data_IF_437473652178
#
_entry.id   IF_437473652178
#
_cell.length_a   1.000
_cell.length_b   1.000
_cell.length_c   1.000
_cell.angle_alpha   90.00
_cell.angle_beta   90.00
_cell.angle_gamma   90.00
#
_symmetry.space_group_name_H-M   'P 1'
#
loop_
_entity.id
_entity.type
_entity.pdbx_description
1 polymer ?
#
# COMPACT_ATOMS: atom_id res chain seq x y z
N UNK A 1 -20.82 3.99 13.55
CA UNK A 1 -19.69 3.88 14.76
C UNK A 1 -19.35 2.08 14.90
N UNK A 2 -18.33 2.22 14.28
CA UNK A 2 -17.95 0.36 14.39
C UNK A 2 -18.00 0.27 15.67
N UNK A 3 -18.69 -0.79 16.25
CA UNK A 3 -18.79 -1.63 17.51
C UNK A 3 -17.36 -1.84 17.82
N UNK A 4 -17.22 -1.44 19.00
CA UNK A 4 -15.33 -2.08 19.14
C UNK A 4 -15.36 -3.84 19.01
N UNK A 5 -14.64 -3.83 18.50
CA UNK A 5 -14.19 -5.25 17.74
C UNK A 5 -13.50 -6.47 19.42
N UNK A 6 -14.51 -7.76 19.40
CA UNK A 6 -14.72 -8.14 20.91
C UNK A 6 -13.34 -8.33 20.92
N UNK A 7 -12.60 -8.88 22.37
CA UNK A 7 -11.24 -8.62 23.04
C UNK A 7 -10.99 -10.29 22.25
N UNK A 8 -11.28 -11.36 22.39
CA UNK A 8 -10.89 -12.37 21.74
C UNK A 8 -10.82 -12.26 20.59
N UNK A 9 -10.87 -10.92 19.62
CA UNK A 9 -11.01 -11.87 18.22
C UNK A 9 -9.36 -10.88 17.96
N UNK A 10 -9.33 -9.76 18.92
CA UNK A 10 -7.62 -8.97 18.84
C UNK A 10 -6.76 -9.95 19.50
N UNK A 11 -7.31 -11.06 19.82
CA UNK A 11 -5.65 -11.84 20.80
C UNK A 11 -6.03 -12.78 20.12
N UNK A 12 -7.15 -13.34 19.05
CA UNK A 12 -6.32 -14.21 17.95
C UNK A 12 -5.84 -13.70 17.29
N UNK A 13 -6.05 -12.74 16.48
CA UNK A 13 -5.49 -11.65 15.18
C UNK A 13 -3.94 -11.60 15.60
N UNK A 14 -3.66 -10.88 17.06
CA UNK A 14 -2.13 -11.20 17.67
C UNK A 14 -1.99 -12.63 17.29
N UNK A 15 -2.31 -13.65 17.89
CA UNK A 15 -1.35 -14.97 17.88
C UNK A 15 -1.69 -15.58 16.01
N UNK A 16 -2.15 -14.77 15.26
CA UNK A 16 -1.99 -15.05 14.21
C UNK A 16 -0.53 -14.38 13.78
N UNK A 17 -0.78 -13.16 13.95
CA UNK A 17 0.27 -12.05 13.53
C UNK A 17 1.75 -12.34 13.82
N UNK A 18 2.12 -12.96 15.07
CA UNK A 18 3.49 -13.70 15.61
C UNK A 18 3.05 -15.57 15.55
N UNK A 19 2.59 -16.34 14.43
CA UNK A 19 2.37 -17.49 14.38
C UNK A 19 3.69 -18.09 14.10
N UNK A 20 4.31 -19.14 15.04
CA UNK A 20 6.02 -19.41 14.84
C UNK A 20 5.97 -21.17 14.15
N UNK A 21 4.80 -21.27 13.40
CA UNK A 21 4.45 -22.54 13.02
C UNK A 21 5.26 -23.41 12.35
N UNK A 22 5.79 -24.63 12.39
CA UNK A 22 6.84 -25.29 11.92
C UNK A 22 6.25 -25.86 10.37
N UNK A 23 5.56 -26.31 10.16
CA UNK A 23 4.59 -26.77 8.95
C UNK A 23 4.01 -26.15 8.03
N UNK A 24 3.98 -24.57 8.07
CA UNK A 24 4.31 -23.60 6.98
C UNK A 24 4.98 -23.55 6.42
N UNK A 25 4.77 -23.01 4.90
CA UNK A 25 5.85 -22.42 4.65
C UNK A 25 6.88 -21.62 4.12
N UNK A 26 8.11 -21.42 4.36
CA UNK A 26 8.85 -19.85 4.66
C UNK A 26 7.67 -18.27 4.04
N UNK A 27 7.65 -18.64 2.83
CA UNK A 27 6.71 -17.78 1.78
C UNK A 27 5.52 -17.18 2.27
N UNK A 28 5.04 -18.17 2.28
CA UNK A 28 2.99 -18.67 3.15
C UNK A 28 2.96 -17.65 4.67
N UNK A 29 3.81 -17.90 5.81
CA UNK A 29 4.00 -17.31 6.54
C UNK A 29 4.38 -16.43 6.81
N UNK A 30 5.47 -15.56 6.07
CA UNK A 30 5.39 -14.43 5.44
C UNK A 30 4.33 -12.97 5.05
N UNK A 31 3.80 -13.80 4.19
CA UNK A 31 2.34 -13.46 3.79
C UNK A 31 1.12 -13.10 4.54
N UNK A 32 1.33 -14.22 5.24
CA UNK A 32 0.22 -14.52 6.75
C UNK A 32 0.50 -13.18 7.57
N UNK A 33 1.63 -13.51 8.15
CA UNK A 33 2.17 -12.26 9.51
C UNK A 33 2.29 -10.94 8.82
N UNK A 34 2.02 -10.73 7.61
CA UNK A 34 2.35 -9.36 7.09
C UNK A 34 0.66 -8.78 7.21
N UNK A 35 -0.30 -9.61 6.41
CA UNK A 35 -1.45 -10.12 6.55
C UNK A 35 -2.08 -9.56 7.83
N UNK A 36 -1.70 -10.34 8.53
CA UNK A 36 -2.61 -10.55 9.81
C UNK A 36 -1.87 -9.30 11.10
N UNK A 37 -0.96 -8.52 10.69
CA UNK A 37 -0.35 -7.47 11.12
C UNK A 37 -0.99 -6.06 10.79
N UNK A 38 -1.17 -5.75 9.36
CA UNK A 38 -1.92 -5.12 8.62
C UNK A 38 -3.47 -5.38 9.22
N UNK A 39 -4.44 -6.11 9.20
CA UNK A 39 -5.64 -6.28 9.75
C UNK A 39 -5.33 -5.90 11.13
N UNK A 40 -4.48 -6.49 11.75
CA UNK A 40 -4.72 -5.88 13.65
C UNK A 40 -4.54 -4.59 13.66
N UNK A 41 -3.38 -3.98 13.46
CA UNK A 41 -3.26 -2.44 13.29
C UNK A 41 -4.48 -1.80 12.97
N UNK A 42 -5.30 -2.49 11.76
CA UNK A 42 -6.15 -1.27 10.85
C UNK A 42 -7.51 -1.53 11.97
N UNK A 43 -7.66 -2.10 13.14
CA UNK A 43 -8.17 -2.38 14.05
C UNK A 43 -8.37 -1.14 15.32
N UNK A 44 -6.31 -1.28 15.97
CA UNK A 44 -6.13 -0.74 16.79
C UNK A 44 -5.57 0.77 16.70
N UNK A 45 -5.28 1.25 14.84
CA UNK A 45 -5.63 2.85 14.98
C UNK A 45 -6.46 3.30 13.69
N UNK A 46 -7.36 2.79 13.55
CA UNK A 46 -8.20 2.34 12.86
C UNK A 46 -7.85 3.04 11.30
N UNK A 47 -6.74 2.73 11.22
CA UNK A 47 -6.20 3.09 9.91
C UNK A 47 -6.90 1.87 8.58
N UNK A 48 -7.12 2.57 7.37
CA UNK A 48 -7.68 1.80 6.10
C UNK A 48 -6.48 1.69 5.22
N UNK A 49 -6.08 0.51 4.68
CA UNK A 49 -4.93 0.40 4.17
C UNK A 49 -5.37 1.45 2.86
N UNK A 50 -3.57 2.10 2.71
CA UNK A 50 -3.86 3.01 1.66
C UNK A 50 -2.12 2.97 0.64
N UNK A 51 -2.73 3.10 -0.09
CA UNK A 51 -1.82 2.87 -1.36
C UNK A 51 -2.58 2.58 -2.59
N UNK A 52 -1.20 3.08 -3.66
CA UNK A 52 -1.40 3.73 -4.97
C UNK A 52 -1.11 2.71 -6.42
N UNK A 53 -2.00 2.57 -6.95
CA UNK A 53 -1.87 1.80 -7.97
C UNK A 53 -1.46 2.09 -9.42
N UNK A 54 -0.25 2.32 -9.96
CA UNK A 54 -0.34 3.47 -10.83
C UNK A 54 -0.27 2.82 -12.49
N UNK A 55 -1.13 2.69 -12.89
CA UNK A 55 -1.44 2.34 -14.70
C UNK A 55 -1.30 3.30 -15.98
N UNK A 56 -0.38 3.21 -16.58
CA UNK A 56 0.34 4.49 -17.60
C UNK A 56 0.59 5.41 -16.93
N UNK A 57 -0.61 6.89 -16.83
CA UNK A 57 -0.29 7.89 -16.33
C UNK A 57 -1.43 8.13 -14.89
N UNK A 58 -2.34 7.23 -14.89
CA UNK A 58 -3.66 7.52 -14.27
C UNK A 58 -2.67 6.46 -12.78
N UNK A 59 -2.90 7.28 -11.27
CA UNK A 59 -2.95 6.69 -10.50
C UNK A 59 -4.43 6.01 -9.75
N UNK A 60 -4.75 4.79 -9.57
CA UNK A 60 -5.72 4.14 -8.74
C UNK A 60 -5.03 4.45 -6.95
N UNK A 61 -6.16 5.13 -6.17
CA UNK A 61 -5.66 5.20 -4.47
C UNK A 61 -6.72 4.48 -3.93
N UNK A 62 -5.88 3.18 -3.69
CA UNK A 62 -6.98 2.45 -2.88
C UNK A 62 -6.59 3.04 -1.03
N UNK A 63 -8.18 3.26 -0.53
CA UNK A 63 -8.24 3.72 0.61
C UNK A 63 -9.10 3.10 1.73
N UNK A 64 -9.88 2.35 0.90
CA UNK A 64 -10.40 1.23 1.97
C UNK A 64 -10.60 -0.19 1.80
N UNK A 65 -10.69 -1.16 2.53
CA UNK A 65 -10.71 -2.41 2.34
C UNK A 65 -11.41 -3.09 1.51
N UNK A 66 -12.79 -2.55 1.11
CA UNK A 66 -13.60 -2.97 0.14
C UNK A 66 -12.84 -2.33 -1.33
N UNK A 67 -12.76 -1.37 -1.63
CA UNK A 67 -11.56 -0.85 -2.33
C UNK A 67 -10.81 -2.19 -3.47
N UNK A 68 -9.93 -2.39 -1.89
CA UNK A 68 -9.13 -3.41 -2.23
C UNK A 68 -9.28 -4.78 -2.59
N UNK A 69 -10.39 -5.02 -2.20
CA UNK A 69 -10.89 -6.53 -2.06
C UNK A 69 -10.88 -6.42 -3.95
N UNK A 70 -12.32 -5.21 -4.30
CA UNK A 70 -12.30 -5.27 -5.37
C UNK A 70 -11.30 -5.47 -6.40
N UNK A 71 -10.17 -4.66 -6.29
CA UNK A 71 -8.99 -4.43 -6.76
C UNK A 71 -8.49 -5.83 -6.67
N UNK A 72 -8.34 -6.45 -5.71
CA UNK A 72 -7.71 -8.29 -5.59
C UNK A 72 -8.69 -8.77 -6.57
N UNK A 73 -9.94 -9.36 -6.27
CA UNK A 73 -10.42 -9.87 -7.10
C UNK A 73 -10.49 -9.17 -8.57
N UNK A 74 -10.69 -8.38 -9.30
CA UNK A 74 -9.81 -7.93 -10.40
C UNK A 74 -9.18 -8.30 -11.35
N UNK A 75 -8.06 -7.59 -10.39
CA UNK A 75 -6.20 -8.19 -10.39
C UNK A 75 -5.98 -9.61 -10.98
N UNK A 76 -6.74 -10.75 -10.04
CA UNK A 76 -6.99 -12.13 -10.14
C UNK A 76 -7.93 -12.78 -11.57
N UNK A 77 -8.03 -11.79 -11.56
CA UNK A 77 -9.62 -12.44 -12.58
C UNK A 77 -8.84 -11.79 -13.84
N UNK A 78 -8.83 -10.69 -14.25
CA UNK A 78 -7.87 -10.05 -15.55
C UNK A 78 -6.65 -9.77 -15.50
N UNK A 79 -5.79 -10.66 -14.69
CA UNK A 79 -4.40 -10.95 -14.37
C UNK A 79 -3.32 -9.46 -15.21
N UNK A 80 -2.89 -9.89 -16.55
CA UNK A 80 -2.04 -8.93 -16.89
C UNK A 80 -3.46 -7.66 -17.52
N UNK A 81 -4.42 -8.40 -18.08
CA UNK A 81 -5.35 -7.18 -18.52
C UNK A 81 -5.77 -5.77 -17.37
N UNK A 82 -5.78 -6.13 -16.17
CA UNK A 82 -6.49 -5.34 -15.38
C UNK A 82 -5.93 -4.18 -15.91
N UNK A 83 -4.42 -3.59 -16.30
CA UNK A 83 -4.06 -2.34 -16.72
C UNK A 83 -5.02 -2.02 -17.76
N UNK A 84 -5.41 -2.33 -18.54
CA UNK A 84 -6.08 -2.38 -19.51
C UNK A 84 -7.45 -1.84 -19.62
N UNK A 85 -8.19 -2.88 -19.11
CA UNK A 85 -9.77 -2.18 -17.92
C UNK A 85 -9.59 -1.63 -17.00
N UNK A 86 -8.46 -1.03 -16.23
CA UNK A 86 -8.70 0.35 -15.81
C UNK A 86 -9.07 1.60 -16.92
N UNK A 87 -8.49 1.06 -17.97
CA UNK A 87 -8.52 2.73 -18.15
C UNK A 87 -9.62 2.06 -19.58
N UNK A 88 -9.83 1.33 -19.93
CA UNK A 88 -10.91 1.23 -21.28
C UNK A 88 -12.46 1.05 -20.69
N UNK A 89 -12.62 0.45 -19.81
CA UNK A 89 -13.43 -0.25 -18.92
C UNK A 89 -14.65 0.67 -17.97
N UNK A 90 -15.59 1.53 -18.77
CA UNK A 90 -16.29 2.02 -17.99
C UNK A 90 -17.28 1.63 -16.55
N UNK A 91 -17.02 0.18 -16.53
CA UNK A 91 -17.55 -0.40 -15.17
C UNK A 91 -16.85 -0.49 -14.52
N UNK A 92 -15.35 -0.85 -14.54
CA UNK A 92 -14.18 -0.71 -14.02
C UNK A 92 -14.07 0.69 -12.99
N UNK A 93 -14.11 1.62 -14.39
CA UNK A 93 -14.02 3.01 -13.95
C UNK A 93 -15.06 3.31 -12.98
N UNK A 94 -16.05 3.21 -13.24
CA UNK A 94 -17.13 3.35 -12.45
C UNK A 94 -17.00 2.75 -10.76
N UNK A 95 -16.73 1.44 -10.73
CA UNK A 95 -16.34 0.96 -9.73
C UNK A 95 -15.58 1.39 -8.67
N UNK A 96 -14.41 1.99 -9.12
CA UNK A 96 -12.97 2.70 -8.91
C UNK A 96 -13.64 3.90 -8.27
N UNK A 97 -14.11 4.74 -8.37
CA UNK A 97 -15.07 6.19 -8.79
C UNK A 97 -13.51 6.84 -9.68
N UNK A 98 -13.12 6.56 -10.70
CA UNK A 98 -12.43 6.93 -11.84
C UNK A 98 -12.94 7.95 -12.62
N UNK A 99 -12.44 9.43 -12.52
CA UNK A 99 -13.22 9.90 -13.72
C UNK A 99 -13.07 9.61 -14.75
N UNK A 100 -14.01 10.16 -15.83
CA UNK A 100 -13.97 9.43 -17.35
C UNK A 100 -12.82 10.10 -18.25
N UNK A 101 -12.31 9.17 -19.02
CA UNK A 101 -10.86 10.05 -20.31
C UNK A 101 -11.30 11.02 -20.97
N UNK A 102 -11.06 12.14 -20.45
CA UNK A 102 -10.50 12.95 -21.52
C UNK A 102 -9.56 12.74 -22.47
N UNK A 103 -9.48 12.19 -23.37
CA UNK A 103 -8.89 12.07 -24.83
C UNK A 103 -7.46 12.73 -24.79
N UNK A 104 -7.33 13.90 -24.20
CA UNK A 104 -5.85 14.81 -24.38
C UNK A 104 -4.94 14.38 -23.82
N UNK A 105 -5.15 14.29 -22.22
CA UNK A 105 -4.01 13.27 -21.29
C UNK A 105 -2.91 12.67 -21.89
N UNK A 106 -3.80 11.53 -22.99
CA UNK A 106 -2.67 10.98 -23.59
C UNK A 106 -1.34 11.61 -24.27
N UNK A 107 -1.16 12.45 -24.49
CA UNK A 107 -0.28 13.62 -25.39
C UNK A 107 0.62 14.07 -24.17
N UNK A 108 0.81 14.71 -23.01
CA UNK A 108 1.44 14.89 -22.44
C UNK A 108 2.16 14.31 -22.01
N UNK A 109 3.53 14.58 -22.73
CA UNK A 109 5.00 14.06 -22.50
C UNK A 109 5.65 13.85 -21.12
N UNK A 110 6.03 13.16 -20.57
CA UNK A 110 6.99 12.80 -19.46
C UNK A 110 8.02 14.31 -19.93
N UNK A 111 7.55 15.16 -18.67
CA UNK A 111 8.38 16.20 -18.18
C UNK A 111 9.77 16.05 -18.43
N UNK A 112 10.67 17.44 -18.82
CA UNK A 112 11.95 17.51 -19.49
C UNK A 112 12.74 16.32 -18.08
N UNK A 113 13.78 15.41 -19.06
CA UNK A 113 15.17 14.67 -17.90
C UNK A 113 15.38 14.97 -16.85
N UNK A 114 15.88 16.73 -17.37
CA UNK A 114 16.81 17.54 -16.53
C UNK A 114 15.24 18.22 -15.22
N UNK A 115 14.37 18.15 -15.25
CA UNK A 115 13.72 18.76 -14.46
C UNK A 115 12.98 17.38 -13.22
N UNK A 116 12.83 16.31 -14.17
CA UNK A 116 12.88 15.32 -13.13
C UNK A 116 14.37 14.98 -12.37
N UNK A 117 15.47 14.94 -12.96
CA UNK A 117 16.69 14.58 -12.38
C UNK A 117 16.54 16.12 -11.39
N UNK A 118 16.47 16.91 -11.00
CA UNK A 118 16.52 17.98 -10.43
C UNK A 118 15.62 17.61 -9.28
N UNK A 119 14.30 17.42 -9.53
CA UNK A 119 13.17 17.19 -8.24
C UNK A 119 13.78 15.67 -7.55
N UNK A 120 14.06 14.69 -8.03
CA UNK A 120 14.39 13.40 -7.66
C UNK A 120 15.80 13.82 -6.50
N UNK A 121 16.64 14.83 -7.16
CA UNK A 121 17.50 15.28 -6.33
C UNK A 121 17.39 15.63 -4.87
N UNK A 122 16.47 17.09 -5.09
CA UNK A 122 15.84 18.23 -3.92
C UNK A 122 15.16 16.40 -3.41
N UNK A 123 14.43 15.68 -3.41
CA UNK A 123 13.60 14.54 -2.93
C UNK A 123 14.61 13.31 -2.06
N UNK A 124 15.73 12.94 -2.59
CA UNK A 124 16.77 12.60 -2.24
C UNK A 124 17.40 13.34 -1.06
N UNK A 125 17.50 14.47 -1.26
CA UNK A 125 18.24 15.54 -0.35
C UNK A 125 17.29 15.37 1.01
N UNK A 126 16.04 15.82 0.95
CA UNK A 126 15.34 16.02 2.35
C UNK A 126 15.24 14.84 2.58
N UNK A 127 14.85 13.34 2.11
CA UNK A 127 14.80 11.94 2.62
C UNK A 127 16.15 11.67 3.38
N UNK A 128 17.07 12.32 2.47
CA UNK A 128 18.75 12.20 3.52
C UNK A 128 18.92 12.94 4.90
N UNK A 129 18.11 14.14 4.96
CA UNK A 129 17.93 14.86 6.19
C UNK A 129 17.14 14.47 7.36
N UNK A 130 16.00 13.55 6.67
CA UNK A 130 15.12 13.91 7.57
C UNK A 130 15.57 12.47 8.44
N UNK A 131 16.09 11.08 7.56
CA UNK A 131 16.35 9.84 7.90
C UNK A 131 18.01 9.94 8.72
N UNK A 132 18.84 11.16 8.95
CA UNK A 132 19.81 11.42 9.58
C UNK A 132 19.54 11.29 11.18
N UNK A 133 18.30 12.13 11.34
CA UNK A 133 18.06 12.03 12.91
C UNK A 133 17.56 10.74 13.31
N UNK A 134 16.29 10.01 12.50
CA UNK A 134 16.16 8.83 12.96
C UNK A 134 17.51 7.68 12.92
N UNK A 135 18.66 7.90 12.74
CA UNK A 135 19.83 6.91 12.28
C UNK A 135 20.30 7.56 13.76
N UNK A 136 20.77 9.13 14.16
CA UNK A 136 21.18 9.26 15.21
C UNK A 136 20.44 8.62 16.39
N UNK A 137 19.89 8.67 16.48
CA UNK A 137 18.43 8.71 17.32
C UNK A 137 19.26 6.80 17.71
N UNK A 138 18.89 6.17 16.58
CA UNK A 138 18.80 4.46 16.98
C UNK A 138 20.36 4.24 16.98
N UNK A 139 20.74 4.74 17.00
CA UNK A 139 22.77 4.71 17.20
C UNK A 139 23.09 4.98 18.87
N UNK A 140 21.91 6.00 19.49
CA UNK A 140 21.76 6.51 20.98
C UNK A 140 21.35 5.17 21.94
N UNK A 141 20.22 4.98 21.17
CA UNK A 141 19.88 3.63 22.14
C UNK A 141 20.28 2.03 22.14
N UNK A 142 21.35 2.09 21.00
CA UNK A 142 22.05 1.08 21.00
C UNK A 142 23.35 0.84 22.03
N UNK A 143 23.44 2.21 22.48
CA UNK A 143 24.66 1.93 23.44
C UNK A 143 24.29 2.27 24.97
N UNK A 144 22.80 2.52 25.21
CA UNK A 144 22.15 2.04 26.47
C UNK A 144 21.28 0.44 26.29
N UNK A 145 21.27 0.50 25.87
CA UNK A 145 21.10 -1.35 25.57
C UNK A 145 21.74 -2.60 26.06
N UNK A 146 22.72 -2.13 26.62
CA UNK A 146 23.89 -3.44 27.07
C UNK A 146 24.28 -2.80 28.66
#
# INVERSE_FOLDING_TARGET
VFAEPPESLLITLEKKANESAKYKGKKEKRIQHATFREIYNSFEEGTSPEFDIKFGRETLEITSWTTRLYYNTFSNLLAAGMNVHLKENGFLRSVFNLDDLEIEDMQQSKGNRFERHLANKTAFKIRTQALKTTRANKAIRSQYED
#
